data_IF_051222965441
#
_entry.id   IF_051222965441
#
_cell.length_a   1.000
_cell.length_b   1.000
_cell.length_c   1.000
_cell.angle_alpha   90.00
_cell.angle_beta   90.00
_cell.angle_gamma   90.00
#
_symmetry.space_group_name_H-M   'P 1'
#
loop_
_entity.id
_entity.type
_entity.pdbx_description
1 polymer ?
#
# COMPACT_ATOMS: atom_id res chain seq x y z
N UNK A 1 -19.71 -11.25 -23.00
CA UNK A 1 -20.12 -9.68 -22.61
C UNK A 1 -19.43 -9.16 -21.00
N UNK A 2 -19.71 -9.44 -19.73
CA UNK A 2 -19.37 -9.44 -18.53
C UNK A 2 -17.69 -9.41 -18.71
N UNK A 3 -17.22 -10.24 -18.68
CA UNK A 3 -15.37 -10.39 -19.10
C UNK A 3 -14.78 -9.30 -20.11
N UNK A 4 -15.30 -8.92 -20.68
CA UNK A 4 -15.02 -7.75 -21.77
C UNK A 4 -14.94 -6.71 -20.46
N UNK A 5 -16.31 -6.14 -20.03
CA UNK A 5 -16.16 -5.04 -19.03
C UNK A 5 -15.57 -5.05 -18.26
N UNK A 6 -15.24 -6.67 -17.81
CA UNK A 6 -13.85 -6.61 -16.18
C UNK A 6 -12.53 -5.76 -17.09
N UNK A 7 -12.11 -6.69 -18.67
CA UNK A 7 -10.86 -6.53 -19.06
C UNK A 7 -10.79 -4.78 -19.60
N UNK A 8 -11.49 -4.22 -19.85
CA UNK A 8 -11.96 -3.13 -19.68
C UNK A 8 -11.67 -1.84 -18.40
N UNK A 9 -12.19 -2.39 -17.38
CA UNK A 9 -12.15 -1.61 -16.11
C UNK A 9 -11.10 -2.05 -15.85
N UNK A 10 -10.02 -3.40 -15.94
CA UNK A 10 -9.26 -3.62 -15.17
C UNK A 10 -7.57 -2.41 -16.40
N UNK A 11 -7.88 -2.30 -17.35
CA UNK A 11 -7.23 -1.24 -18.38
C UNK A 11 -7.17 -0.23 -17.75
N UNK A 12 -8.50 0.65 -17.77
CA UNK A 12 -8.68 1.44 -16.88
C UNK A 12 -8.16 1.98 -15.75
N UNK A 13 -8.25 1.18 -14.43
CA UNK A 13 -7.41 1.04 -13.83
C UNK A 13 -6.18 0.87 -13.72
N UNK A 14 -5.29 0.18 -14.37
CA UNK A 14 -4.10 -0.01 -14.57
C UNK A 14 -3.73 1.46 -15.01
N UNK A 15 -4.24 2.06 -16.07
CA UNK A 15 -3.73 3.28 -16.80
C UNK A 15 -4.21 4.10 -16.03
N UNK A 16 -4.64 4.78 -15.01
CA UNK A 16 -4.91 5.33 -14.34
C UNK A 16 -4.33 5.31 -13.02
N UNK A 17 -4.24 4.43 -12.72
CA UNK A 17 -3.89 4.45 -10.99
C UNK A 17 -2.24 3.78 -10.78
N UNK A 18 -2.22 2.65 -11.58
CA UNK A 18 -1.25 1.85 -11.37
C UNK A 18 0.27 2.46 -12.23
N UNK A 19 0.02 2.87 -13.36
CA UNK A 19 0.97 3.36 -14.21
C UNK A 19 1.58 4.52 -13.71
N UNK A 20 0.97 5.40 -13.43
CA UNK A 20 1.42 6.80 -13.22
C UNK A 20 2.71 6.65 -11.80
N UNK A 21 2.10 6.12 -10.77
CA UNK A 21 3.36 5.81 -9.87
C UNK A 21 4.44 4.50 -10.26
N UNK A 22 4.40 3.87 -11.39
CA UNK A 22 5.60 3.60 -11.82
C UNK A 22 6.67 4.07 -13.36
N UNK A 23 5.45 5.40 -13.21
CA UNK A 23 6.71 6.29 -14.51
C UNK A 23 7.54 7.60 -13.44
N UNK A 24 7.33 7.33 -12.13
CA UNK A 24 7.82 8.36 -11.21
C UNK A 24 9.43 8.20 -11.01
N UNK A 25 9.69 9.47 -11.24
CA UNK A 25 11.66 9.09 -11.25
C UNK A 25 11.76 8.57 -9.76
N UNK A 26 13.17 8.29 -9.60
CA UNK A 26 13.64 8.42 -8.48
C UNK A 26 14.18 10.34 -8.21
N UNK A 27 13.58 10.42 -7.57
CA UNK A 27 14.05 12.10 -7.35
C UNK A 27 15.41 12.36 -6.33
N UNK A 28 16.33 12.88 -6.93
CA UNK A 28 17.90 12.98 -6.73
C UNK A 28 17.35 13.91 -5.46
N UNK A 29 17.25 13.28 -4.46
CA UNK A 29 17.11 13.95 -2.92
C UNK A 29 16.63 14.85 -2.80
N UNK A 30 15.56 15.32 -3.51
CA UNK A 30 14.45 16.14 -3.24
C UNK A 30 13.58 15.90 -2.23
N UNK A 31 14.15 16.68 -0.85
CA UNK A 31 13.17 16.85 0.11
C UNK A 31 11.70 16.71 0.14
N UNK A 32 11.06 15.47 0.25
CA UNK A 32 9.78 15.31 0.09
C UNK A 32 9.39 15.66 1.40
N UNK A 33 8.62 16.81 1.05
CA UNK A 33 8.25 18.03 1.73
C UNK A 33 6.59 17.43 2.18
N UNK A 34 6.84 17.01 3.84
CA UNK A 34 5.11 17.14 4.06
C UNK A 34 4.54 17.65 3.77
N UNK A 35 4.60 18.94 3.61
CA UNK A 35 3.57 19.33 2.46
C UNK A 35 3.65 19.17 1.09
N UNK A 36 4.19 18.40 0.65
CA UNK A 36 3.53 17.24 0.01
C UNK A 36 2.73 16.28 -0.06
N UNK A 37 2.92 16.05 1.02
CA UNK A 37 1.44 14.80 1.23
C UNK A 37 0.39 15.82 1.71
N UNK A 38 -0.38 16.11 0.44
CA UNK A 38 -1.68 16.75 0.43
C UNK A 38 -2.51 15.88 -0.04
N UNK A 39 -3.98 16.47 1.10
CA UNK A 39 -5.11 15.95 0.21
C UNK A 39 -5.39 16.65 -1.10
N UNK A 40 -5.20 15.70 -2.44
CA UNK A 40 -5.23 16.31 -3.84
C UNK A 40 -6.64 16.15 -4.05
N UNK A 41 -7.29 16.60 -5.05
CA UNK A 41 -8.55 16.02 -6.01
C UNK A 41 -8.13 14.68 -6.50
N UNK A 42 -7.04 14.78 -6.97
CA UNK A 42 -6.78 13.49 -7.43
C UNK A 42 -6.52 12.13 -6.30
N UNK A 43 -6.19 12.47 -4.83
CA UNK A 43 -6.39 11.53 -4.12
C UNK A 43 -8.13 10.86 -3.74
N UNK A 44 -8.78 11.98 -3.45
CA UNK A 44 -10.07 12.22 -3.53
C UNK A 44 -10.59 11.33 -4.92
N UNK A 45 -10.43 11.62 -5.78
CA UNK A 45 -10.96 10.84 -6.86
C UNK A 45 -10.74 9.32 -6.95
N UNK A 46 -9.29 9.01 -6.88
CA UNK A 46 -9.21 7.89 -6.55
C UNK A 46 -9.68 7.22 -5.58
N UNK A 47 -9.72 7.64 -4.49
CA UNK A 47 -10.42 6.93 -3.07
C UNK A 47 -11.90 6.31 -3.42
N UNK A 48 -12.86 7.29 -4.04
CA UNK A 48 -13.58 7.30 -4.55
C UNK A 48 -14.23 6.16 -5.64
N UNK A 49 -13.02 6.14 -6.22
CA UNK A 49 -13.24 5.27 -7.75
C UNK A 49 -12.93 3.71 -6.70
N UNK A 50 -12.09 3.77 -6.15
CA UNK A 50 -11.58 2.41 -5.35
C UNK A 50 -12.54 1.83 -4.80
N UNK A 51 -13.41 2.91 -3.99
CA UNK A 51 -14.73 2.76 -2.85
C UNK A 51 -15.92 1.71 -4.13
N UNK A 52 -16.35 2.87 -5.08
CA UNK A 52 -17.05 2.28 -6.31
C UNK A 52 -16.73 0.59 -6.68
N UNK A 53 -15.47 0.43 -6.78
CA UNK A 53 -14.94 -0.63 -6.92
C UNK A 53 -14.86 -1.81 -6.18
N UNK A 54 -14.80 -1.64 -5.26
CA UNK A 54 -14.54 -2.58 -3.98
C UNK A 54 -16.64 -2.33 -4.08
N UNK A 55 -17.29 -1.86 -4.19
CA UNK A 55 -18.82 -2.19 -4.00
C UNK A 55 -18.98 -2.87 -5.27
N UNK A 56 -18.45 -2.79 -6.22
CA UNK A 56 -19.46 -3.34 -7.45
C UNK A 56 -18.66 -5.17 -7.56
N UNK A 57 -17.26 -5.20 -6.64
CA UNK A 57 -17.00 -6.77 -6.77
C UNK A 57 -16.83 -6.89 -5.50
N UNK A 58 -17.56 -6.54 -4.52
CA UNK A 58 -18.32 -7.29 -2.93
C UNK A 58 -18.52 -8.92 -2.77
N UNK A 59 -19.31 -8.49 -3.86
CA UNK A 59 -19.93 -10.26 -3.63
C UNK A 59 -18.69 -11.39 -4.36
N UNK A 60 -17.71 -11.06 -5.05
CA UNK A 60 -16.15 -11.37 -5.30
C UNK A 60 -15.87 -11.50 -4.05
N UNK A 61 -15.57 -10.30 -3.09
CA UNK A 61 -15.12 -10.58 -2.25
C UNK A 61 -15.38 -11.70 -1.16
N UNK A 62 -17.45 -11.01 -0.61
CA UNK A 62 -17.79 -12.07 0.08
C UNK A 62 -17.95 -13.64 0.01
N UNK A 63 -17.87 -13.82 -1.28
CA UNK A 63 -18.18 -15.36 -1.52
C UNK A 63 -16.47 -15.86 -1.01
N UNK A 64 -15.44 -15.23 -1.45
CA UNK A 64 -14.44 -15.86 -1.41
C UNK A 64 -13.17 -15.54 -0.33
N UNK A 65 -13.89 -14.68 0.97
CA UNK A 65 -13.41 -14.33 1.96
C UNK A 65 -14.38 -14.27 3.11
N UNK A 66 -15.43 -13.71 3.18
CA UNK A 66 -16.17 -13.81 4.33
C UNK A 66 -16.83 -15.05 4.66
N UNK A 67 -17.78 -15.60 3.42
CA UNK A 67 -18.23 -17.29 3.92
C UNK A 67 -17.58 -18.39 3.74
N UNK A 68 -16.08 -18.03 4.09
CA UNK A 68 -15.11 -19.19 3.71
C UNK A 68 -14.75 -19.08 5.06
N UNK A 69 -14.26 -18.02 6.10
CA UNK A 69 -14.05 -18.07 7.14
C UNK A 69 -14.81 -17.99 8.36
N UNK A 70 -14.58 -19.19 8.82
CA UNK A 70 -14.37 -19.11 10.81
C UNK A 70 -13.01 -19.03 11.29
N UNK A 71 -12.66 -17.64 11.39
CA UNK A 71 -11.18 -17.35 11.61
C UNK A 71 -11.44 -17.07 13.56
N UNK A 72 -10.69 -17.39 14.31
CA UNK A 72 -10.61 -17.43 16.10
C UNK A 72 -10.09 -15.81 15.52
N UNK A 73 -10.52 -15.14 16.56
CA UNK A 73 -10.10 -13.57 17.02
C UNK A 73 -8.86 -13.33 17.74
N UNK A 74 -8.44 -14.64 18.34
CA UNK A 74 -7.11 -14.73 18.50
C UNK A 74 -6.28 -15.01 17.82
N UNK A 75 -6.33 -15.59 16.84
CA UNK A 75 -5.55 -15.90 15.81
C UNK A 75 -5.09 -14.62 15.08
N UNK A 76 -6.44 -13.40 14.72
CA UNK A 76 -6.20 -12.46 13.96
C UNK A 76 -5.64 -11.65 14.66
N UNK A 77 -5.94 -11.70 15.88
CA UNK A 77 -4.84 -10.39 16.71
C UNK A 77 -3.62 -10.75 16.43
N UNK A 78 -3.10 -12.33 17.08
CA UNK A 78 -1.56 -12.19 16.90
C UNK A 78 -1.00 -12.64 15.24
N UNK A 79 -1.81 -12.59 13.93
CA UNK A 79 -1.36 -12.23 13.11
C UNK A 79 -0.90 -10.50 12.80
N UNK A 80 -1.91 -9.79 13.25
CA UNK A 80 -1.75 -8.53 13.29
C UNK A 80 -1.05 -7.85 13.94
N UNK A 81 -0.72 -8.68 14.99
CA UNK A 81 1.05 -8.01 15.87
C UNK A 81 2.23 -8.75 15.43
N UNK A 82 1.84 -9.73 14.91
CA UNK A 82 3.18 -10.01 14.86
C UNK A 82 3.64 -9.57 13.22
N UNK A 83 2.32 -9.53 11.90
CA UNK A 83 2.55 -8.32 11.08
C UNK A 83 2.76 -6.83 11.02
N UNK A 84 2.89 -6.68 12.04
CA UNK A 84 2.91 -5.11 12.10
C UNK A 84 4.54 -5.22 12.90
N UNK A 85 5.05 -6.06 13.65
CA UNK A 85 6.03 -6.52 13.89
C UNK A 85 7.36 -6.30 13.08
N UNK A 86 6.59 -7.20 11.98
CA UNK A 86 7.70 -7.49 10.98
C UNK A 86 7.61 -6.61 9.96
N UNK A 87 6.62 -5.75 9.96
CA UNK A 87 7.05 -4.51 9.12
C UNK A 87 7.96 -3.15 9.41
N UNK A 88 7.96 -3.21 10.87
CA UNK A 88 8.70 -2.06 11.60
C UNK A 88 10.59 -2.90 11.57
N UNK A 89 10.43 -4.16 12.07
CA UNK A 89 11.42 -4.71 11.81
C UNK A 89 12.39 -4.40 10.29
N UNK A 90 11.58 -5.19 9.20
CA UNK A 90 11.73 -4.87 7.84
C UNK A 90 12.36 -3.66 7.64
N UNK A 91 11.93 -2.32 8.15
CA UNK A 91 11.88 -0.95 7.94
C UNK A 91 13.37 -0.42 8.34
N UNK A 92 13.42 -1.44 9.55
CA UNK A 92 14.62 -0.98 10.34
C UNK A 92 15.55 -1.63 9.89
N UNK A 93 15.64 -2.60 9.14
CA UNK A 93 17.22 -3.78 8.20
C UNK A 93 17.29 -2.85 7.04
N UNK A 94 16.28 -2.24 6.53
CA UNK A 94 16.36 -1.51 4.86
C UNK A 94 17.04 -0.22 5.28
N UNK A 95 16.51 0.88 6.54
CA UNK A 95 17.00 1.70 7.29
C UNK A 95 18.48 1.72 7.25
N UNK A 96 18.70 1.03 8.02
CA UNK A 96 20.10 0.23 8.59
C UNK A 96 21.26 0.14 6.81
N UNK A 97 20.53 -0.67 5.84
CA UNK A 97 21.18 -0.99 4.55
C UNK A 97 21.35 0.50 4.09
N UNK A 98 20.67 1.28 4.27
CA UNK A 98 20.18 2.32 3.38
C UNK A 98 21.74 3.11 4.49
N UNK A 99 21.50 3.27 5.44
CA UNK A 99 22.92 4.19 6.13
C UNK A 99 24.39 3.86 5.66
N UNK A 100 24.35 2.66 5.53
CA UNK A 100 25.84 1.95 5.18
C UNK A 100 26.30 1.44 4.06
N UNK A 101 24.81 2.02 3.04
CA UNK A 101 25.50 1.87 1.39
C UNK A 101 25.82 3.57 1.03
N UNK A 102 25.19 4.62 2.16
CA UNK A 102 25.71 6.12 1.64
C UNK A 102 26.67 6.74 2.96
N UNK A 103 27.14 5.52 3.44
CA UNK A 103 28.97 5.79 3.58
C UNK A 103 28.57 6.65 4.83
N UNK A 104 27.19 6.35 5.75
CA UNK A 104 27.10 7.13 6.62
C UNK A 104 26.74 8.53 6.84
N UNK A 105 26.92 9.17 5.55
CA UNK A 105 25.86 10.20 5.17
C UNK A 105 24.27 10.12 5.32
N UNK A 106 23.67 10.66 6.34
CA UNK A 106 21.89 10.31 6.63
C UNK A 106 21.43 11.18 5.50
N UNK A 107 20.74 10.89 3.94
CA UNK A 107 20.47 11.21 3.21
C UNK A 107 18.86 11.65 4.28
N UNK A 108 19.20 12.56 4.96
CA UNK A 108 17.89 13.42 5.73
C UNK A 108 17.23 13.88 4.74
N UNK A 109 16.32 13.25 4.69
CA UNK A 109 15.27 13.46 3.73
C UNK A 109 14.29 14.27 4.55
N UNK A 110 14.54 15.88 5.01
CA UNK A 110 13.89 16.60 5.93
C UNK A 110 12.25 16.41 5.32
N UNK A 111 11.23 15.60 6.06
CA UNK A 111 10.12 15.82 5.80
C UNK A 111 10.03 17.21 6.43
N UNK A 112 9.23 18.51 5.80
CA UNK A 112 9.25 19.32 6.54
C UNK A 112 8.04 19.36 7.11
N UNK A 113 7.95 19.87 8.62
CA UNK A 113 6.51 19.69 9.39
C UNK A 113 5.74 20.08 9.26
N UNK A 114 4.50 20.09 9.05
CA UNK A 114 3.04 21.28 8.97
C UNK A 114 3.15 22.09 9.53
N UNK A 115 2.87 23.30 9.20
CA UNK A 115 2.96 24.72 10.01
C UNK A 115 1.60 24.85 10.92
N UNK A 116 0.69 23.98 10.07
CA UNK A 116 -0.88 24.49 10.82
C UNK A 116 -1.55 22.92 10.86
N UNK A 117 -2.99 23.15 11.84
CA UNK A 117 -3.52 22.43 12.02
C UNK A 117 -4.04 21.83 11.11
N UNK A 118 -4.84 22.37 9.79
CA UNK A 118 -5.16 22.03 8.47
C UNK A 118 -4.41 21.07 7.57
N UNK A 119 -2.89 21.35 7.70
CA UNK A 119 -2.08 20.47 6.72
C UNK A 119 -2.12 19.30 8.05
N UNK A 120 -1.53 19.37 9.08
CA UNK A 120 -1.65 17.61 9.85
C UNK A 120 -2.87 17.14 9.40
N UNK A 121 -4.20 18.12 9.49
CA UNK A 121 -5.23 16.73 8.88
C UNK A 121 -5.20 16.80 7.29
N UNK A 122 -4.76 17.32 6.77
CA UNK A 122 -4.77 17.02 5.13
C UNK A 122 -3.94 15.45 5.16
N UNK A 123 -2.51 15.98 5.46
CA UNK A 123 -1.71 14.61 5.92
C UNK A 123 -2.28 13.30 6.40
N UNK A 124 -2.80 13.34 7.84
CA UNK A 124 -4.27 12.07 8.06
C UNK A 124 -4.78 11.85 7.19
N UNK A 125 -5.60 12.35 6.42
CA UNK A 125 -6.68 11.82 5.51
C UNK A 125 -5.54 11.65 4.29
N UNK A 126 -4.89 12.35 3.49
CA UNK A 126 -4.20 11.80 2.42
C UNK A 126 -3.51 10.49 2.65
N UNK A 127 -2.45 10.19 3.98
CA UNK A 127 -2.15 8.89 4.45
C UNK A 127 -3.36 8.02 4.71
N UNK A 128 -4.33 7.93 5.28
CA UNK A 128 -5.43 7.15 5.60
C UNK A 128 -6.24 6.85 3.79
N UNK A 129 -6.57 7.32 3.40
CA UNK A 129 -6.85 7.34 2.09
C UNK A 129 -5.86 6.50 0.66
N UNK A 130 -4.67 6.89 0.86
CA UNK A 130 -3.45 6.14 -0.35
C UNK A 130 -3.48 4.69 0.47
N UNK A 131 -3.45 4.47 1.95
CA UNK A 131 -3.38 3.33 2.22
C UNK A 131 -4.63 2.32 2.17
N UNK A 132 -5.53 2.81 1.94
CA UNK A 132 -7.38 2.32 1.61
C UNK A 132 -7.46 1.75 -0.04
N UNK A 133 -6.92 3.16 -1.13
CA UNK A 133 -6.73 2.34 -2.46
C UNK A 133 -5.40 1.58 -2.35
N UNK A 134 -4.21 1.81 -1.64
CA UNK A 134 -3.29 0.66 -2.06
C UNK A 134 -3.41 -1.22 -1.50
N UNK A 135 -3.86 -0.90 -0.23
CA UNK A 135 -4.75 -2.27 0.38
C UNK A 135 -5.83 -2.88 -0.36
N UNK A 136 -7.25 -2.07 -1.34
CA UNK A 136 -7.59 -2.35 -1.95
C UNK A 136 -7.06 -2.92 -3.30
N UNK A 137 -6.03 -2.01 -4.18
CA UNK A 137 -6.06 -2.43 -5.56
C UNK A 137 -4.53 -3.61 -5.35
N UNK A 138 -3.93 -3.51 -4.25
CA UNK A 138 -2.91 -5.00 -4.85
C UNK A 138 -3.38 -5.79 -3.63
N UNK A 139 -3.69 -6.06 -2.52
CA UNK A 139 -4.36 -7.25 -1.76
C UNK A 139 -5.79 -7.73 -2.46
N UNK A 140 -6.54 -6.93 -3.57
CA UNK A 140 -7.87 -7.56 -3.79
C UNK A 140 -8.25 -7.58 -5.13
N UNK A 141 -7.82 -5.87 -5.61
CA UNK A 141 -8.60 -6.23 -7.05
C UNK A 141 -7.49 -7.06 -7.74
N UNK A 142 -6.53 -6.47 -7.79
CA UNK A 142 -5.44 -6.80 -9.00
C UNK A 142 -5.35 -8.49 -8.82
N UNK A 143 -5.03 -9.20 -7.66
CA UNK A 143 -4.85 -10.50 -7.27
C UNK A 143 -6.35 -11.16 -7.81
N UNK A 144 -7.93 -10.73 -7.31
CA UNK A 144 -8.48 -11.67 -7.44
C UNK A 144 -9.41 -11.39 -9.09
N UNK A 145 -9.60 -9.62 -9.19
CA UNK A 145 -10.29 -9.71 -10.33
C UNK A 145 -9.13 -10.08 -11.91
N UNK A 146 -7.85 -10.22 -11.88
CA UNK A 146 -7.30 -10.84 -12.54
C UNK A 146 -7.31 -12.59 -12.77
N UNK A 147 -7.43 -12.94 -11.35
CA UNK A 147 -7.66 -14.52 -12.04
C UNK A 147 -9.15 -14.80 -12.11
N UNK A 148 -9.98 -13.84 -12.06
CA UNK A 148 -11.21 -13.91 -12.63
C UNK A 148 -11.47 -13.60 -14.39
N UNK A 149 -10.71 -12.36 -14.99
CA UNK A 149 -10.07 -12.34 -16.07
C UNK A 149 -9.43 -13.60 -16.81
N UNK A 150 -8.72 -14.40 -16.23
CA UNK A 150 -7.89 -15.18 -16.26
C UNK A 150 -8.57 -17.28 -16.69
N UNK A 151 -9.66 -16.91 -16.09
CA UNK A 151 -10.47 -18.19 -15.95
C UNK A 151 -10.15 -18.71 -14.69
N UNK A 152 -9.82 -18.35 -13.83
CA UNK A 152 -9.42 -18.65 -12.66
C UNK A 152 -8.22 -19.29 -12.67
N UNK A 153 -7.46 -19.52 -13.80
CA UNK A 153 -5.64 -19.72 -14.15
C UNK A 153 -4.68 -18.80 -13.94
N UNK A 154 -4.14 -19.38 -13.46
CA UNK A 154 -2.56 -18.31 -13.12
C UNK A 154 -2.76 -18.01 -11.57
N UNK A 155 -3.53 -18.07 -10.34
CA UNK A 155 -3.84 -17.16 -9.08
C UNK A 155 -2.55 -16.70 -8.62
N UNK A 156 -1.53 -17.54 -8.93
CA UNK A 156 -0.28 -17.14 -8.37
C UNK A 156 0.73 -16.02 -9.53
N UNK A 157 0.51 -15.76 -10.49
CA UNK A 157 0.92 -14.83 -11.16
C UNK A 157 -0.20 -13.67 -11.05
N UNK A 158 -1.08 -13.85 -10.64
CA UNK A 158 -1.65 -12.38 -10.61
C UNK A 158 -1.22 -11.98 -8.68
N UNK A 159 -0.98 -12.90 -8.07
CA UNK A 159 -0.33 -12.23 -6.60
C UNK A 159 1.22 -11.68 -6.55
N UNK A 160 1.92 -12.70 -7.48
CA UNK A 160 3.57 -12.29 -7.63
C UNK A 160 3.11 -10.79 -8.57
N UNK A 161 2.59 -10.87 -9.63
CA UNK A 161 2.76 -9.48 -10.02
C UNK A 161 1.47 -8.22 -9.72
N UNK A 162 1.03 -8.65 -8.42
CA UNK A 162 0.73 -7.47 -7.55
C UNK A 162 1.38 -6.68 -6.81
N UNK A 163 2.45 -7.83 -6.09
CA UNK A 163 3.39 -7.35 -4.98
C UNK A 163 4.81 -6.84 -5.74
N UNK A 164 4.82 -7.23 -6.72
CA UNK A 164 6.15 -6.91 -7.93
C UNK A 164 5.55 -5.69 -8.15
N UNK A 165 4.15 -5.19 -9.08
CA UNK A 165 3.32 -4.05 -8.91
C UNK A 165 3.60 -2.54 -8.05
N UNK A 166 3.12 -3.39 -6.91
CA UNK A 166 3.11 -2.44 -5.46
C UNK A 166 4.52 -1.92 -5.51
N UNK A 167 6.03 -3.04 -5.26
CA UNK A 167 7.28 -2.71 -5.00
C UNK A 167 7.17 -1.23 -5.93
N UNK A 168 7.04 -1.70 -7.23
CA UNK A 168 7.55 -0.68 -8.39
C UNK A 168 7.34 0.54 -8.19
N UNK A 169 5.76 0.63 -7.55
CA UNK A 169 5.53 1.84 -7.72
C UNK A 169 6.09 3.14 -6.20
N UNK A 170 6.75 2.15 -5.53
CA UNK A 170 7.78 3.10 -4.27
C UNK A 170 9.24 3.36 -5.14
N UNK A 171 9.11 2.97 -6.45
CA UNK A 171 10.30 3.41 -7.56
C UNK A 171 10.92 4.50 -6.98
N UNK A 172 9.99 5.49 -6.96
CA UNK A 172 10.24 7.34 -6.76
C UNK A 172 11.66 6.80 -4.62
N UNK A 173 11.12 6.04 -4.30
CA UNK A 173 12.14 5.98 -2.83
C UNK A 173 13.52 4.89 -3.56
N UNK A 174 14.09 4.98 -4.68
CA UNK A 174 15.31 4.43 -4.79
C UNK A 174 15.11 2.86 -4.71
N UNK A 175 16.39 1.66 -5.10
CA UNK A 175 15.98 0.43 -5.24
C UNK A 175 16.19 0.15 -3.83
N UNK A 176 16.73 0.47 -2.65
CA UNK A 176 16.09 0.57 -1.04
C UNK A 176 14.43 0.77 -1.02
N UNK A 177 13.95 1.55 -1.25
CA UNK A 177 12.49 1.70 -0.85
C UNK A 177 11.54 0.54 -1.81
N UNK A 178 12.22 0.38 -2.90
CA UNK A 178 11.74 -0.44 -3.96
C UNK A 178 11.97 -2.39 -3.11
N UNK A 179 13.03 -2.64 -2.66
CA UNK A 179 13.02 -3.78 -1.60
C UNK A 179 12.28 -3.84 -0.28
N UNK A 180 12.62 -2.92 0.16
CA UNK A 180 11.22 -2.58 1.71
C UNK A 180 10.06 -2.58 0.72
N UNK A 181 9.67 -1.97 0.10
CA UNK A 181 8.12 -2.05 -0.16
C UNK A 181 7.77 -3.23 -0.74
N UNK A 182 8.72 -4.56 -1.56
CA UNK A 182 8.47 -5.92 -1.62
C UNK A 182 8.32 -6.92 -0.76
N UNK A 183 9.16 -6.52 0.55
CA UNK A 183 8.94 -6.83 1.71
C UNK A 183 7.50 -7.02 2.60
N UNK A 184 7.13 -5.09 2.59
CA UNK A 184 6.11 -4.64 3.24
C UNK A 184 5.08 -4.97 2.46
N UNK A 185 4.80 -4.92 1.13
CA UNK A 185 3.92 -6.27 0.06
C UNK A 185 3.63 -7.24 0.30
N UNK A 186 4.85 -8.33 0.53
CA UNK A 186 4.96 -9.75 0.93
C UNK A 186 3.79 -9.39 2.40
N UNK A 187 4.35 -8.96 3.41
CA UNK A 187 3.77 -9.13 4.62
C UNK A 187 2.35 -8.77 4.48
N UNK A 188 1.62 -7.37 4.24
CA UNK A 188 0.38 -7.00 4.27
C UNK A 188 -0.97 -8.09 3.29
N UNK A 189 -0.06 -9.13 2.72
CA UNK A 189 -0.45 -9.68 1.20
C UNK A 189 -0.73 -11.22 2.40
N UNK A 190 -0.03 -11.37 3.38
CA UNK A 190 -0.02 -12.64 4.04
C UNK A 190 -1.06 -11.94 5.20
N UNK A 191 -0.53 -11.15 5.62
CA UNK A 191 -2.16 -10.94 6.97
C UNK A 191 -3.15 -10.39 6.32
N UNK A 192 -3.63 -10.00 4.83
CA UNK A 192 -4.68 -10.26 4.71
C UNK A 192 -5.24 -12.22 4.11
N UNK A 193 -4.66 -12.69 3.72
CA UNK A 193 -4.96 -14.05 3.06
C UNK A 193 -4.74 -14.65 4.44
N UNK A 194 -4.35 -14.33 5.85
CA UNK A 194 -4.50 -15.32 7.36
C UNK A 194 -5.76 -14.83 7.83
N UNK A 195 -5.61 -13.46 7.64
CA UNK A 195 -7.36 -12.59 8.47
C UNK A 195 -8.38 -12.79 7.51
N UNK A 196 -8.44 -12.84 6.15
CA UNK A 196 -9.59 -12.77 5.37
C UNK A 196 -10.32 -11.68 5.45
N UNK A 197 -9.76 -10.30 6.00
CA UNK A 197 -10.40 -9.13 5.97
C UNK A 197 -9.44 -8.33 5.46
N UNK A 198 -9.75 -7.74 4.55
CA UNK A 198 -9.20 -6.77 3.98
C UNK A 198 -8.93 -5.13 5.28
N UNK A 199 -9.48 -4.91 6.16
CA UNK A 199 -9.82 -3.78 6.97
C UNK A 199 -8.38 -4.20 7.98
N UNK A 200 -7.91 -5.43 7.98
CA UNK A 200 -6.64 -6.02 9.00
C UNK A 200 -5.32 -5.38 8.57
N UNK A 201 -4.77 -5.55 7.29
CA UNK A 201 -3.57 -5.15 6.26
C UNK A 201 -4.00 -3.64 6.49
N UNK A 202 -4.98 -2.99 5.42
CA UNK A 202 -5.31 -1.79 5.85
C UNK A 202 -4.66 -1.21 7.15
N UNK A 203 -5.56 -1.63 8.29
CA UNK A 203 -5.28 -0.68 9.57
C UNK A 203 -3.68 -0.87 9.84
N UNK A 204 -2.95 -1.83 9.97
CA UNK A 204 -1.61 -2.18 10.08
C UNK A 204 -0.81 -1.29 9.42
N UNK A 205 -1.30 -1.18 7.99
CA UNK A 205 -0.74 -0.36 6.71
C UNK A 205 -1.04 1.16 7.13
N UNK A 206 -1.98 1.76 7.58
CA UNK A 206 -2.45 2.94 8.09
C UNK A 206 -1.28 3.54 9.75
N UNK A 207 -1.04 2.66 10.40
CA UNK A 207 -0.50 2.76 12.22
C UNK A 207 0.94 2.39 11.68
N UNK A 208 1.19 1.86 10.84
CA UNK A 208 2.99 1.40 10.20
C UNK A 208 3.21 3.00 9.76
N UNK A 209 2.21 3.84 8.49
CA UNK A 209 2.63 4.87 8.03
C UNK A 209 2.56 6.24 9.36
N UNK A 210 2.09 5.95 9.91
CA UNK A 210 1.76 6.93 11.05
C UNK A 210 2.97 6.92 11.99
N UNK A 211 3.49 5.55 12.27
CA UNK A 211 4.83 5.10 12.58
C UNK A 211 6.14 5.73 12.01
N UNK A 212 6.10 5.57 11.15
CA UNK A 212 7.20 6.05 10.18
C UNK A 212 7.01 7.96 10.10
N UNK A 213 6.28 8.53 9.92
CA UNK A 213 5.77 10.05 10.29
C UNK A 213 5.62 10.88 11.60
N UNK A 214 5.84 9.89 12.50
CA UNK A 214 5.94 9.91 13.87
C UNK A 214 7.62 10.05 13.83
N UNK A 215 8.21 8.41 13.74
CA UNK A 215 9.25 8.91 14.02
C UNK A 215 10.19 9.92 13.22
N UNK A 216 9.62 10.06 12.13
CA UNK A 216 10.61 10.92 11.47
C UNK A 216 10.41 12.97 11.99
N UNK A 217 8.97 12.83 12.64
CA UNK A 217 8.99 14.40 13.50
C UNK A 217 9.91 14.16 14.61
N UNK A 218 10.28 12.89 14.83
CA UNK A 218 10.67 13.21 16.01
C UNK A 218 12.78 13.70 16.03
N UNK A 219 13.26 12.55 14.94
CA UNK A 219 14.70 13.04 14.39
C UNK A 219 14.73 14.65 14.15
N UNK A 220 13.47 14.91 13.34
CA UNK A 220 13.87 16.77 12.96
C UNK A 220 13.62 17.26 14.13
N UNK A 221 13.77 17.30 15.28
CA UNK A 221 13.31 18.43 16.50
C UNK A 221 15.12 18.16 17.31
#
# INVERSE_FOLDING_TARGET
MKKMLFAIEFIFVFLIFLLPPLKARPQPQAEISMQEIKLTLFSLTMTFTCAMLFFFHRDIYKKKYIQSSKINIFVKHSVILIGFGTLVLSSCIFQAISFFMNKGLSVQKSLAVPNSFFLWLSLFFATVFAAFCEEFLYRFYIPDIGTELSDGKFPLLWEIFAVLIFAFSHFYQGAVGIFNAFFCGIILRLIFLKTKSLWCPFGVHVFYNFLVIFVEFLIQK
#
